data_IF_668864421541
#
_entry.id   IF_668864421541
#
_cell.length_a   1.000
_cell.length_b   1.000
_cell.length_c   1.000
_cell.angle_alpha   90.00
_cell.angle_beta   90.00
_cell.angle_gamma   90.00
#
_symmetry.space_group_name_H-M   'P 1'
#
loop_
_entity.id
_entity.type
_entity.pdbx_description
1 polymer ?
#
# COMPACT_ATOMS: atom_id res chain seq x y z
N UNK A 1 -21.37 38.03 7.40
CA UNK A 1 -21.12 38.40 5.92
C UNK A 1 -22.07 38.39 5.37
N UNK A 2 -22.66 39.58 5.22
CA UNK A 2 -24.19 40.41 4.45
C UNK A 2 -23.74 39.72 3.15
N UNK A 3 -24.95 38.96 2.51
CA UNK A 3 -25.28 38.73 1.23
C UNK A 3 -25.38 39.89 0.17
N UNK A 4 -25.81 41.09 0.80
CA UNK A 4 -26.20 41.98 0.21
C UNK A 4 -25.17 43.08 0.65
N UNK A 5 -24.03 43.16 0.50
CA UNK A 5 -23.09 44.45 1.01
C UNK A 5 -23.34 45.73 -0.42
N UNK A 6 -24.31 45.76 -0.93
CA UNK A 6 -24.55 46.77 -2.28
C UNK A 6 -25.85 47.58 -1.64
N UNK A 7 -26.70 47.18 -0.82
CA UNK A 7 -27.60 47.95 -0.83
C UNK A 7 -28.19 48.01 1.06
N UNK A 8 -28.01 48.74 1.45
CA UNK A 8 -28.26 48.50 2.91
C UNK A 8 -29.59 48.97 2.96
N UNK A 9 -30.61 48.76 2.05
CA UNK A 9 -32.26 48.39 2.07
C UNK A 9 -32.75 48.42 0.93
N UNK A 10 -33.50 47.70 0.28
CA UNK A 10 -33.62 47.42 -0.86
C UNK A 10 -35.37 47.38 -1.00
N UNK A 11 -35.96 48.61 -1.75
CA UNK A 11 -38.03 48.58 -1.38
C UNK A 11 -38.45 48.82 -3.12
N UNK A 12 -39.44 47.91 -3.05
CA UNK A 12 -40.17 48.39 -4.50
C UNK A 12 -41.93 48.08 -4.00
N UNK A 13 -42.65 48.92 -4.74
CA UNK A 13 -43.92 48.09 -4.75
C UNK A 13 -44.44 46.89 -5.13
N UNK A 14 -45.58 46.53 -4.15
CA UNK A 14 -46.05 45.26 -5.22
C UNK A 14 -47.44 45.33 -4.88
N UNK A 15 -48.19 44.20 -5.41
CA UNK A 15 -49.71 43.57 -5.41
C UNK A 15 -49.70 42.52 -4.42
N UNK A 16 -50.22 42.99 -3.09
CA UNK A 16 -49.92 41.76 -1.85
C UNK A 16 -51.58 41.53 -1.45
N UNK A 17 -52.25 40.41 -1.57
CA UNK A 17 -53.41 39.47 -1.08
C UNK A 17 -52.80 38.55 -0.18
N UNK A 18 -53.95 38.71 1.20
CA UNK A 18 -53.24 38.03 2.33
C UNK A 18 -54.48 37.19 2.42
N UNK A 19 -55.14 36.74 1.34
CA UNK A 19 -56.26 35.21 0.92
C UNK A 19 -56.85 35.20 -0.34
N UNK A 20 -57.34 34.02 -0.85
CA UNK A 20 -57.97 34.18 -2.23
C UNK A 20 -58.91 34.64 -2.26
N UNK A 21 -59.65 34.66 -1.24
CA UNK A 21 -61.29 35.32 -1.28
C UNK A 21 -60.58 37.50 -1.16
N UNK A 22 -59.87 37.97 -1.03
CA UNK A 22 -59.08 38.68 -0.42
C UNK A 22 -58.95 40.14 -1.70
N UNK A 23 -59.74 41.38 -1.63
CA UNK A 23 -58.60 41.94 -3.06
C UNK A 23 -57.27 42.09 -2.93
N UNK A 24 -56.80 42.95 -3.96
CA UNK A 24 -55.14 42.73 -4.13
C UNK A 24 -55.39 44.08 -3.28
N UNK A 25 -54.22 44.68 -2.83
CA UNK A 25 -53.68 45.79 -1.84
C UNK A 25 -52.04 46.49 -2.34
N UNK A 26 -52.25 47.65 -2.82
CA UNK A 26 -50.72 47.54 -3.18
C UNK A 26 -50.29 48.00 -1.60
N UNK A 27 -48.63 47.47 -1.58
CA UNK A 27 -48.16 47.53 -0.71
C UNK A 27 -46.54 47.98 -0.87
N UNK A 28 -45.71 48.34 -0.36
CA UNK A 28 -44.40 48.75 -0.11
C UNK A 28 -43.89 47.51 0.71
N UNK A 29 -42.84 47.01 -0.43
CA UNK A 29 -41.93 45.70 0.19
C UNK A 29 -40.60 45.84 0.18
N UNK A 30 -39.91 45.94 1.56
CA UNK A 30 -38.41 46.23 1.98
C UNK A 30 -38.18 44.35 1.46
N UNK A 31 -36.71 44.51 1.23
CA UNK A 31 -35.74 43.36 1.92
C UNK A 31 -34.65 44.25 2.71
N UNK A 32 -35.10 43.33 3.90
CA UNK A 32 -33.87 43.23 4.84
C UNK A 32 -32.75 42.16 4.69
N UNK A 33 -32.06 41.88 6.09
CA UNK A 33 -30.96 40.50 6.08
C UNK A 33 -31.22 38.93 5.85
N UNK A 34 -32.23 39.10 6.08
CA UNK A 34 -33.53 37.80 6.59
C UNK A 34 -34.87 37.64 6.62
N UNK A 35 -35.28 39.02 6.08
CA UNK A 35 -36.80 39.29 6.08
C UNK A 35 -37.43 39.96 5.35
N UNK A 36 -38.66 39.68 4.83
CA UNK A 36 -39.22 40.65 3.61
C UNK A 36 -40.01 41.47 4.64
N UNK A 37 -40.37 42.59 4.49
CA UNK A 37 -41.52 43.35 5.25
C UNK A 37 -42.72 43.87 4.03
N UNK A 38 -43.52 43.39 4.92
CA UNK A 38 -44.74 44.32 3.86
C UNK A 38 -44.99 45.44 4.37
N UNK A 39 -45.76 46.71 4.19
CA UNK A 39 -46.14 48.00 4.43
C UNK A 39 -47.47 48.48 3.80
N UNK A 40 -48.04 48.88 4.33
CA UNK A 40 -48.83 49.70 3.79
C UNK A 40 -48.76 51.32 3.41
N UNK A 41 -49.57 52.05 2.41
CA UNK A 41 -48.40 53.28 1.93
C UNK A 41 -48.57 54.43 2.42
N UNK A 42 -49.07 53.87 4.23
CA UNK A 42 -48.51 54.63 5.56
C UNK A 42 -48.04 54.22 6.04
N UNK A 43 -46.75 53.55 5.95
CA UNK A 43 -45.53 52.63 6.53
C UNK A 43 -46.06 51.71 8.16
N UNK A 44 -47.44 51.53 7.83
CA UNK A 44 -47.48 50.33 9.06
C UNK A 44 -46.92 49.00 8.03
N UNK A 45 -46.91 48.33 9.19
CA UNK A 45 -46.36 46.77 8.81
C UNK A 45 -47.86 45.72 8.62
N UNK A 46 -47.62 45.41 7.83
CA UNK A 46 -48.82 44.37 7.21
C UNK A 46 -48.26 42.40 7.76
N UNK A 47 -47.28 42.76 6.93
CA UNK A 47 -46.79 41.60 6.76
C UNK A 47 -45.25 41.15 7.23
N UNK A 48 -44.91 39.91 7.69
CA UNK A 48 -43.45 39.84 7.75
C UNK A 48 -42.82 38.12 7.25
N UNK A 49 -42.08 38.56 6.11
CA UNK A 49 -41.96 36.95 5.84
C UNK A 49 -40.57 36.63 6.05
N UNK A 50 -39.97 35.27 6.40
CA UNK A 50 -38.58 35.11 6.29
C UNK A 50 -38.10 34.71 4.77
N UNK A 51 -36.86 35.07 4.90
CA UNK A 51 -36.36 35.07 3.47
C UNK A 51 -35.84 33.47 2.92
N UNK A 52 -35.62 32.69 4.20
CA UNK A 52 -35.72 31.28 3.95
C UNK A 52 -36.45 30.34 4.00
N UNK A 53 -38.09 31.18 3.72
CA UNK A 53 -39.26 30.53 3.19
C UNK A 53 -40.09 30.47 2.40
N UNK A 54 -39.64 31.87 1.95
CA UNK A 54 -40.24 32.26 0.81
C UNK A 54 -39.91 31.46 -0.55
N UNK A 55 -41.48 31.30 -1.04
CA UNK A 55 -41.36 30.76 -2.30
C UNK A 55 -41.96 31.17 -3.33
N UNK A 56 -40.71 31.36 -4.30
CA UNK A 56 -40.57 32.45 -5.40
C UNK A 56 -41.15 31.57 -6.83
N UNK A 57 -42.21 31.93 -7.04
CA UNK A 57 -42.37 31.55 -8.71
C UNK A 57 -42.12 32.37 -9.80
N UNK A 58 -41.65 32.20 -10.79
CA UNK A 58 -41.08 33.56 -11.79
C UNK A 58 -41.99 32.77 -13.18
N UNK A 59 -43.07 34.06 -13.04
CA UNK A 59 -43.61 33.89 -14.56
C UNK A 59 -43.25 34.67 -16.10
N UNK A 60 -42.08 36.00 -15.32
CA UNK A 60 -41.53 36.20 -16.66
C UNK A 60 -40.30 36.44 -15.86
N UNK A 61 -39.46 37.45 -17.03
CA UNK A 61 -38.23 37.98 -16.45
C UNK A 61 -38.16 39.05 -15.70
N UNK A 62 -39.04 39.67 -15.19
CA UNK A 62 -39.21 40.92 -14.62
C UNK A 62 -40.27 40.62 -13.55
N UNK A 63 -41.24 39.50 -13.45
CA UNK A 63 -42.38 39.71 -12.55
C UNK A 63 -42.28 38.18 -12.12
N UNK A 64 -42.62 38.01 -10.95
CA UNK A 64 -43.00 36.50 -10.16
C UNK A 64 -43.62 36.96 -8.85
N UNK A 65 -44.23 36.05 -8.44
CA UNK A 65 -45.66 35.76 -7.32
C UNK A 65 -44.38 34.86 -6.23
N UNK A 66 -44.39 36.16 -4.90
CA UNK A 66 -43.76 35.27 -4.32
C UNK A 66 -44.90 34.74 -2.72
N UNK A 67 -45.08 33.46 -2.14
CA UNK A 67 -45.69 33.73 -1.01
C UNK A 67 -44.74 32.84 0.32
N UNK A 68 -45.03 33.57 1.75
CA UNK A 68 -44.82 33.01 2.37
C UNK A 68 -43.88 32.00 2.74
N UNK A 69 -44.46 30.66 2.61
CA UNK A 69 -43.87 29.57 2.61
C UNK A 69 -45.14 28.38 1.32
N UNK A 70 -44.12 27.69 1.21
CA UNK A 70 -45.10 26.45 0.17
C UNK A 70 -46.44 26.21 0.21
N UNK A 71 -46.91 26.36 -0.64
CA UNK A 71 -48.62 26.34 -0.68
C UNK A 71 -49.72 27.28 0.21
N UNK A 72 -49.13 28.22 0.86
CA UNK A 72 -49.40 29.74 0.97
C UNK A 72 -50.63 29.83 0.31
N UNK A 73 -51.62 30.43 0.81
CA UNK A 73 -52.74 31.23 -0.10
C UNK A 73 -52.41 32.64 -0.12
N UNK A 74 -51.28 33.32 1.17
CA UNK A 74 -50.97 34.86 1.08
C UNK A 74 -50.29 34.45 -0.60
N UNK A 75 -50.19 35.40 -1.12
CA UNK A 75 -49.65 36.07 -2.32
C UNK A 75 -49.03 37.51 -2.50
N UNK A 76 -47.78 38.01 -3.06
CA UNK A 76 -47.41 39.03 -3.49
C UNK A 76 -46.78 38.47 -4.96
N UNK A 77 -46.92 40.12 -5.78
CA UNK A 77 -47.09 39.71 -7.17
C UNK A 77 -46.10 41.38 -7.03
N UNK A 78 -44.69 40.97 -7.59
CA UNK A 78 -43.71 42.06 -7.65
C UNK A 78 -43.02 42.17 -8.97
N UNK A 79 -42.80 43.29 -9.79
CA UNK A 79 -42.75 43.57 -11.00
C UNK A 79 -41.09 44.54 -11.22
N UNK A 80 -40.07 44.10 -10.12
CA UNK A 80 -38.90 45.06 -10.34
C UNK A 80 -38.22 43.94 -10.06
N UNK A 81 -37.28 43.89 -11.37
CA UNK A 81 -36.41 43.15 -11.34
C UNK A 81 -34.99 43.07 -10.89
N UNK A 82 -34.71 43.76 -10.35
CA UNK A 82 -33.33 44.48 -9.11
C UNK A 82 -34.00 43.54 -7.58
N UNK A 83 -35.03 43.83 -7.04
CA UNK A 83 -35.45 43.25 -5.88
C UNK A 83 -35.88 41.19 -6.11
N UNK A 84 -36.27 41.27 -7.89
CA UNK A 84 -36.24 39.67 -7.63
C UNK A 84 -34.79 39.05 -7.69
N UNK A 85 -34.16 39.65 -8.43
CA UNK A 85 -32.28 39.21 -8.40
C UNK A 85 -32.04 39.28 -6.91
N UNK A 86 -32.46 40.42 -6.51
CA UNK A 86 -31.75 40.30 -4.69
C UNK A 86 -32.08 39.37 -4.23
N UNK A 87 -33.60 39.25 -3.88
CA UNK A 87 -33.85 37.63 -3.63
C UNK A 87 -33.79 36.23 -3.85
N UNK A 88 -33.22 35.76 -4.93
CA UNK A 88 -32.45 35.05 -5.45
C UNK A 88 -31.81 34.42 -5.17
N UNK A 89 -30.37 35.88 -5.28
CA UNK A 89 -29.17 35.93 -4.90
C UNK A 89 -29.06 35.29 -3.03
N UNK A 90 -30.38 35.89 -1.94
CA UNK A 90 -30.29 35.93 -1.02
C UNK A 90 -30.76 34.57 -0.37
N UNK A 91 -31.89 33.90 -1.68
CA UNK A 91 -32.27 32.61 -1.20
C UNK A 91 -30.69 31.38 -1.70
N UNK A 92 -30.12 31.65 -2.19
CA UNK A 92 -28.81 31.18 -2.90
C UNK A 92 -27.62 30.86 -1.95
N UNK A 93 -27.62 31.98 -1.58
CA UNK A 93 -26.65 31.91 -0.40
C UNK A 93 -27.18 31.08 0.46
N UNK A 94 -28.43 31.48 1.30
CA UNK A 94 -29.25 31.01 2.14
C UNK A 94 -28.91 29.36 2.14
N UNK A 95 -29.32 28.73 1.10
CA UNK A 95 -29.66 27.13 0.47
C UNK A 95 -27.60 26.54 0.55
N UNK A 96 -26.52 27.70 0.05
CA UNK A 96 -25.48 26.89 0.40
C UNK A 96 -24.68 27.01 1.67
N UNK A 97 -25.46 27.73 2.76
CA UNK A 97 -25.05 28.02 3.87
C UNK A 97 -25.95 26.37 4.85
N UNK A 98 -26.78 26.10 3.76
CA UNK A 98 -27.03 24.73 5.05
C UNK A 98 -26.19 23.19 5.07
N UNK A 99 -26.34 22.70 5.86
CA UNK A 99 -25.45 21.85 6.14
C UNK A 99 -25.62 20.77 5.05
N UNK A 100 -24.74 20.37 4.20
CA UNK A 100 -25.52 18.75 3.63
C UNK A 100 -24.66 17.76 4.70
N UNK A 101 -25.28 17.23 5.56
CA UNK A 101 -24.89 15.95 6.40
C UNK A 101 -24.84 14.39 5.54
N UNK A 102 -24.78 14.28 4.29
CA UNK A 102 -24.26 13.30 3.29
C UNK A 102 -23.03 12.93 3.09
N UNK A 103 -22.37 14.63 2.62
CA UNK A 103 -20.97 15.27 2.53
C UNK A 103 -19.89 14.62 3.32
N UNK A 104 -20.57 14.96 4.46
CA UNK A 104 -19.04 14.53 5.06
C UNK A 104 -19.22 13.44 5.33
N UNK A 105 -20.32 12.11 5.46
CA UNK A 105 -20.00 10.98 5.77
C UNK A 105 -19.90 10.04 4.74
N UNK A 106 -19.72 10.34 3.46
CA UNK A 106 -19.20 10.31 2.48
C UNK A 106 -17.96 10.64 2.39
N UNK A 107 -17.43 11.22 2.58
CA UNK A 107 -15.47 12.08 2.82
C UNK A 107 -14.89 11.35 3.81
N UNK A 108 -15.34 11.18 4.74
CA UNK A 108 -15.46 10.15 6.01
C UNK A 108 -15.07 8.51 5.20
N UNK A 109 -16.26 8.33 4.39
CA UNK A 109 -16.00 6.68 4.04
C UNK A 109 -14.52 6.63 3.11
N UNK A 110 -14.94 7.48 2.37
CA UNK A 110 -13.99 7.50 1.02
C UNK A 110 -12.66 7.42 1.74
N UNK A 111 -12.57 8.97 2.68
CA UNK A 111 -10.63 8.61 2.97
C UNK A 111 -10.50 7.53 3.91
N UNK A 112 -11.47 6.84 4.37
CA UNK A 112 -10.85 5.71 4.96
C UNK A 112 -10.63 4.27 4.11
N UNK A 113 -11.70 3.96 3.05
CA UNK A 113 -11.08 3.27 1.72
C UNK A 113 -9.75 3.79 1.32
N UNK A 114 -9.64 4.90 1.26
CA UNK A 114 -7.98 5.32 0.97
C UNK A 114 -7.26 4.86 1.81
N UNK A 115 -7.43 5.11 2.82
CA UNK A 115 -6.19 4.93 3.98
C UNK A 115 -6.31 3.46 4.22
N UNK A 116 -6.94 2.42 4.38
CA UNK A 116 -7.16 1.16 4.26
C UNK A 116 -6.55 0.78 3.04
N UNK A 117 -6.86 0.95 1.87
CA UNK A 117 -6.01 0.43 0.64
C UNK A 117 -4.70 0.84 0.39
N UNK A 118 -4.05 2.07 0.99
CA UNK A 118 -2.99 2.46 1.38
C UNK A 118 -2.10 1.50 2.36
N UNK A 119 -2.43 1.45 3.57
CA UNK A 119 -2.24 0.79 4.41
C UNK A 119 -1.79 -0.99 4.12
N UNK A 120 -2.80 -1.34 3.29
CA UNK A 120 -2.68 -2.84 2.60
C UNK A 120 -1.99 -3.45 1.97
N UNK A 121 -1.46 -1.99 0.81
CA UNK A 121 -0.69 -1.61 -0.14
C UNK A 121 1.08 -1.59 0.38
N UNK A 122 0.98 -1.25 1.14
CA UNK A 122 2.92 -0.77 2.07
C UNK A 122 2.77 -2.14 2.97
N UNK A 123 2.21 -2.70 3.84
CA UNK A 123 2.23 -3.44 4.91
C UNK A 123 1.97 -5.22 4.56
N UNK A 124 0.72 -5.13 3.78
CA UNK A 124 0.66 -6.20 2.67
C UNK A 124 1.30 -7.31 2.33
N UNK A 125 2.21 -6.71 1.73
CA UNK A 125 3.33 -7.55 1.10
C UNK A 125 4.27 -8.21 2.02
N UNK A 126 4.48 -7.66 2.59
CA UNK A 126 5.74 -7.95 4.09
C UNK A 126 5.12 -8.99 4.93
N UNK A 127 3.60 -8.88 5.19
CA UNK A 127 2.56 -9.78 6.02
C UNK A 127 2.79 -11.07 4.99
N UNK A 128 2.38 -11.35 3.90
CA UNK A 128 2.40 -11.87 3.00
C UNK A 128 3.54 -12.91 2.95
N UNK A 129 4.99 -12.38 2.47
CA UNK A 129 5.80 -13.05 2.77
C UNK A 129 6.50 -13.48 4.19
N UNK A 130 6.33 -13.44 5.11
CA UNK A 130 6.24 -13.56 6.08
C UNK A 130 5.50 -14.98 6.86
N UNK A 131 4.32 -15.22 6.22
CA UNK A 131 3.01 -15.66 6.35
C UNK A 131 3.38 -17.03 5.57
N UNK A 132 3.91 -16.51 4.37
CA UNK A 132 4.22 -17.93 3.66
C UNK A 132 5.74 -18.94 3.87
N UNK A 133 6.54 -17.80 4.74
CA UNK A 133 7.74 -18.42 5.20
C UNK A 133 7.44 -19.35 6.38
N UNK A 134 6.34 -18.93 7.14
CA UNK A 134 6.24 -19.94 8.36
C UNK A 134 4.84 -21.15 7.80
N UNK A 135 3.97 -20.71 6.71
CA UNK A 135 3.39 -21.99 6.96
C UNK A 135 3.54 -23.46 5.71
N UNK A 136 5.05 -22.97 5.02
CA UNK A 136 5.49 -23.83 4.58
C UNK A 136 6.10 -25.08 4.68
N UNK A 137 6.02 -26.05 5.04
CA UNK A 137 6.40 -27.39 5.51
C UNK A 137 7.85 -27.84 5.17
N UNK A 138 8.67 -28.06 6.16
CA UNK A 138 9.85 -28.67 5.81
C UNK A 138 10.17 -29.38 4.49
N UNK A 139 9.25 -30.70 4.12
CA UNK A 139 9.72 -31.52 2.72
C UNK A 139 9.65 -30.16 1.76
N UNK A 140 8.79 -29.19 2.01
CA UNK A 140 8.62 -28.15 0.88
C UNK A 140 9.80 -27.30 0.29
N UNK A 141 10.21 -27.04 1.67
CA UNK A 141 11.46 -26.32 1.57
C UNK A 141 12.76 -27.34 1.36
N UNK A 142 12.68 -28.09 1.48
CA UNK A 142 13.61 -29.17 0.89
C UNK A 142 13.60 -29.04 -0.91
N UNK A 143 12.61 -29.78 -1.46
CA UNK A 143 11.83 -29.44 -2.78
C UNK A 143 12.51 -28.18 -3.50
N UNK A 144 12.55 -27.48 -2.72
CA UNK A 144 12.26 -26.13 -3.11
C UNK A 144 13.75 -25.79 -3.49
N UNK A 145 14.95 -25.94 -2.09
CA UNK A 145 15.91 -25.59 -2.38
C UNK A 145 16.93 -26.30 -3.69
N UNK A 146 16.21 -27.76 -3.55
CA UNK A 146 16.55 -28.68 -4.66
C UNK A 146 16.89 -28.05 -6.28
N UNK A 147 15.20 -27.48 -6.12
CA UNK A 147 14.66 -27.22 -7.78
C UNK A 147 15.26 -26.03 -8.13
N UNK A 148 15.83 -24.87 -6.99
CA UNK A 148 16.82 -23.64 -7.03
C UNK A 148 17.74 -23.99 -7.17
N UNK A 149 18.74 -25.08 -6.55
CA UNK A 149 20.24 -25.32 -6.53
C UNK A 149 20.10 -25.80 -7.92
N UNK A 150 19.28 -26.84 -8.58
CA UNK A 150 19.60 -27.44 -9.87
C UNK A 150 19.62 -26.45 -10.56
N UNK A 151 18.78 -25.15 -10.78
CA UNK A 151 18.86 -24.05 -11.52
C UNK A 151 19.49 -23.04 -11.67
N UNK A 152 20.53 -23.21 -10.53
CA UNK A 152 21.97 -22.41 -10.50
C UNK A 152 22.15 -22.59 -10.83
N UNK A 153 22.89 -24.29 -10.83
CA UNK A 153 24.16 -24.80 -11.72
C UNK A 153 23.89 -25.36 -13.25
N UNK A 154 22.33 -24.88 -13.67
CA UNK A 154 22.26 -24.43 -14.93
C UNK A 154 22.35 -23.35 -15.65
N UNK A 155 22.47 -22.11 -14.45
CA UNK A 155 22.61 -20.45 -14.68
C UNK A 155 23.91 -20.67 -14.91
N UNK A 156 24.32 -20.75 -13.65
CA UNK A 156 26.02 -20.55 -13.39
C UNK A 156 27.20 -21.44 -13.87
N UNK A 157 26.78 -22.49 -14.02
CA UNK A 157 27.80 -23.30 -14.24
C UNK A 157 27.38 -24.97 -13.84
N UNK A 158 27.87 -26.44 -13.97
CA UNK A 158 27.84 -27.12 -13.35
C UNK A 158 28.74 -27.29 -11.77
N UNK A 159 28.01 -27.91 -11.07
CA UNK A 159 28.67 -28.15 -10.12
C UNK A 159 30.06 -28.84 -9.74
N UNK A 160 30.96 -28.76 -9.19
CA UNK A 160 32.27 -29.35 -8.69
C UNK A 160 31.52 -30.81 -8.10
N UNK A 161 32.48 -32.01 -9.01
CA UNK A 161 32.03 -33.34 -8.28
C UNK A 161 32.63 -34.26 -7.77
N UNK A 162 33.95 -33.79 -7.60
CA UNK A 162 35.63 -34.46 -7.85
C UNK A 162 35.06 -35.54 -6.20
N UNK A 163 34.84 -36.75 -6.58
CA UNK A 163 34.48 -38.10 -5.21
C UNK A 163 35.10 -36.97 -4.15
N UNK A 164 36.21 -36.76 -4.04
CA UNK A 164 37.30 -36.23 -2.77
C UNK A 164 36.80 -35.49 -1.88
N UNK A 165 36.48 -34.45 -3.12
CA UNK A 165 35.78 -33.33 -2.57
C UNK A 165 34.53 -33.17 -2.13
N UNK A 166 33.90 -33.82 -2.43
CA UNK A 166 32.51 -34.20 -1.73
C UNK A 166 32.33 -34.75 -0.73
N UNK A 167 33.64 -35.82 -0.52
CA UNK A 167 33.51 -36.16 0.97
C UNK A 167 33.65 -35.10 1.96
N UNK A 168 35.18 -34.51 1.61
CA UNK A 168 35.78 -33.44 2.55
C UNK A 168 34.68 -31.99 2.93
N UNK A 169 33.92 -32.07 1.55
CA UNK A 169 32.61 -31.06 2.26
C UNK A 169 31.45 -31.64 3.38
N UNK A 170 31.31 -32.54 2.93
CA UNK A 170 30.30 -33.47 3.95
C UNK A 170 30.87 -33.67 5.13
N UNK A 171 32.31 -34.23 5.17
CA UNK A 171 32.99 -34.00 6.84
C UNK A 171 33.16 -32.73 7.38
N UNK A 172 33.30 -31.87 6.25
CA UNK A 172 33.41 -29.91 7.12
C UNK A 172 31.78 -29.67 7.55
N UNK A 173 30.79 -30.10 6.68
CA UNK A 173 29.51 -29.79 7.36
C UNK A 173 28.87 -30.83 8.58
N UNK A 174 29.62 -32.02 8.98
CA UNK A 174 29.26 -32.70 10.20
C UNK A 174 30.22 -31.96 11.18
N UNK A 175 31.41 -31.50 10.75
CA UNK A 175 31.97 -30.84 12.06
C UNK A 175 32.05 -29.14 12.35
N UNK A 176 31.26 -28.31 11.51
CA UNK A 176 30.51 -27.15 11.86
C UNK A 176 29.36 -27.49 12.02
N UNK A 177 27.77 -28.26 11.88
CA UNK A 177 27.04 -28.18 12.20
C UNK A 177 26.71 -29.84 12.60
N UNK A 178 27.22 -30.67 13.51
CA UNK A 178 26.58 -31.83 13.82
C UNK A 178 25.01 -31.79 13.64
N UNK A 179 24.64 -33.07 13.13
CA UNK A 179 23.42 -33.52 13.78
C UNK A 179 22.31 -32.67 12.77
N UNK A 180 22.66 -31.84 11.75
CA UNK A 180 21.84 -31.24 10.45
C UNK A 180 21.93 -31.82 9.22
N UNK A 181 21.18 -31.28 8.61
CA UNK A 181 20.86 -32.02 6.77
C UNK A 181 21.41 -31.06 6.27
N UNK A 182 22.45 -30.41 6.37
CA UNK A 182 22.92 -29.44 5.70
C UNK A 182 23.90 -29.72 4.88
N UNK A 183 24.02 -29.25 3.32
CA UNK A 183 24.48 -29.75 2.09
C UNK A 183 25.25 -28.95 1.40
N UNK A 184 26.60 -29.08 1.61
CA UNK A 184 27.52 -28.24 0.93
C UNK A 184 27.58 -28.24 -0.37
N UNK A 185 27.60 -27.65 -1.04
CA UNK A 185 27.93 -27.64 -2.81
C UNK A 185 28.78 -26.76 -3.02
N UNK A 186 29.52 -26.72 -4.15
CA UNK A 186 30.79 -26.08 -4.15
C UNK A 186 30.83 -25.80 -6.47
N UNK A 187 30.06 -24.41 -6.75
CA UNK A 187 30.45 -23.86 -7.68
C UNK A 187 31.55 -23.37 -8.02
N UNK A 188 32.07 -23.74 -9.70
CA UNK A 188 32.72 -22.63 -10.01
C UNK A 188 33.06 -20.92 -10.13
N UNK A 189 34.20 -20.69 -9.99
CA UNK A 189 33.57 -19.06 -10.12
C UNK A 189 34.12 -18.04 -8.60
N UNK A 190 33.72 -16.39 -8.99
CA UNK A 190 34.23 -15.77 -8.30
C UNK A 190 33.43 -15.18 -7.08
N UNK A 191 32.80 -15.10 -5.81
CA UNK A 191 31.78 -14.15 -5.19
C UNK A 191 32.35 -13.91 -3.94
N UNK A 192 31.98 -12.68 -3.00
CA UNK A 192 32.31 -12.63 -2.09
C UNK A 192 31.57 -13.26 -0.49
N UNK A 193 30.65 -13.64 -1.28
CA UNK A 193 30.01 -14.54 -0.21
C UNK A 193 28.99 -15.93 -0.61
N UNK A 194 28.49 -16.76 0.05
CA UNK A 194 28.18 -18.06 0.05
C UNK A 194 26.85 -17.86 -0.36
N UNK A 195 26.18 -18.77 -0.88
CA UNK A 195 24.33 -18.44 -1.31
C UNK A 195 23.94 -19.39 -0.13
N UNK A 196 22.38 -19.18 0.31
CA UNK A 196 22.27 -19.80 1.14
C UNK A 196 20.67 -20.49 0.86
N UNK A 197 20.57 -21.35 0.66
CA UNK A 197 19.25 -21.76 0.21
C UNK A 197 18.46 -22.71 1.12
N UNK A 198 17.15 -22.36 0.78
CA UNK A 198 15.99 -22.78 1.71
C UNK A 198 16.05 -24.47 1.30
N UNK A 199 15.78 -25.71 2.63
CA UNK A 199 16.16 -26.54 3.25
C UNK A 199 17.66 -26.83 3.21
N UNK A 200 18.79 -26.19 3.72
CA UNK A 200 19.81 -26.36 4.01
C UNK A 200 20.89 -26.30 3.42
N UNK A 201 20.75 -25.95 2.04
CA UNK A 201 21.54 -25.91 1.16
C UNK A 201 22.54 -24.57 0.99
N UNK A 202 23.58 -25.04 0.97
CA UNK A 202 24.78 -23.70 1.12
C UNK A 202 25.77 -23.96 0.00
N UNK A 203 25.51 -23.05 -1.00
CA UNK A 203 26.59 -22.91 -2.43
C UNK A 203 27.93 -22.02 -1.50
N UNK A 204 29.24 -22.76 -2.12
CA UNK A 204 29.93 -21.74 -2.00
C UNK A 204 30.94 -22.10 -3.39
N UNK A 205 32.17 -20.87 -3.50
CA UNK A 205 32.39 -20.81 -4.84
C UNK A 205 34.10 -21.63 -4.47
N UNK A 206 34.23 -21.32 -6.06
CA UNK A 206 35.62 -22.31 -5.82
C UNK A 206 36.59 -21.13 -5.38
N UNK A 207 36.61 -19.69 -5.50
CA UNK A 207 37.45 -18.87 -4.52
C UNK A 207 37.36 -19.09 -3.38
N UNK A 208 36.18 -19.29 -2.88
CA UNK A 208 36.53 -19.54 -1.34
C UNK A 208 36.99 -20.64 -0.87
N UNK A 209 37.11 -21.92 -1.98
CA UNK A 209 37.81 -22.65 -1.56
C UNK A 209 39.35 -22.93 -1.47
N UNK A 210 39.24 -22.73 -3.47
CA UNK A 210 40.58 -22.60 -3.12
C UNK A 210 41.98 -21.76 -3.50
N UNK A 211 41.41 -20.38 -3.26
CA UNK A 211 42.54 -19.31 -2.90
C UNK A 211 42.97 -19.23 -1.70
N UNK A 212 42.64 -19.74 -0.90
CA UNK A 212 43.30 -19.89 1.10
C UNK A 212 44.19 -21.34 0.63
N UNK A 213 45.07 -20.98 1.39
CA UNK A 213 45.76 -22.25 2.19
C UNK A 213 45.26 -22.91 3.58
N UNK A 214 44.84 -21.64 4.30
CA UNK A 214 44.05 -21.95 5.75
C UNK A 214 42.77 -22.63 5.31
N UNK A 215 42.75 -23.64 5.70
CA UNK A 215 41.12 -24.34 6.12
C UNK A 215 40.48 -23.44 6.82
N UNK A 216 41.18 -22.89 7.83
CA UNK A 216 39.74 -22.20 8.52
C UNK A 216 39.48 -21.05 7.93
N UNK A 217 39.81 -20.37 6.72
CA UNK A 217 39.20 -19.35 5.85
C UNK A 217 37.95 -19.95 5.53
N UNK A 218 37.53 -20.82 4.68
CA UNK A 218 36.77 -21.83 4.25
C UNK A 218 35.68 -22.38 4.93
N UNK A 219 35.93 -22.54 6.30
CA UNK A 219 35.30 -22.54 7.50
C UNK A 219 34.63 -21.43 8.06
N UNK A 220 35.34 -20.37 7.95
CA UNK A 220 34.33 -18.98 7.91
C UNK A 220 33.25 -18.78 7.02
N UNK A 221 33.41 -18.98 6.23
CA UNK A 221 32.41 -18.64 4.77
C UNK A 221 31.03 -20.09 5.08
N UNK A 222 31.68 -21.09 5.68
CA UNK A 222 30.85 -21.57 5.54
C UNK A 222 29.63 -21.94 7.03
N UNK A 223 30.39 -21.30 7.77
CA UNK A 223 29.93 -21.44 8.98
C UNK A 223 29.25 -19.55 9.48
N UNK A 224 29.64 -18.84 8.74
CA UNK A 224 28.47 -17.71 8.41
C UNK A 224 27.34 -18.00 7.50
N UNK A 225 27.64 -19.03 6.95
CA UNK A 225 26.58 -18.95 5.89
C UNK A 225 25.40 -20.40 6.95
N UNK A 226 25.84 -21.10 7.69
CA UNK A 226 25.29 -21.67 8.86
C UNK A 226 24.78 -20.61 9.91
N UNK A 227 25.33 -19.91 10.35
CA UNK A 227 24.95 -18.99 11.18
C UNK A 227 23.62 -18.06 10.98
N UNK A 228 23.52 -17.84 9.22
CA UNK A 228 22.57 -17.52 8.53
C UNK A 228 21.42 -18.26 8.49
N UNK A 229 21.62 -19.43 8.30
CA UNK A 229 20.15 -20.14 8.41
C UNK A 229 19.61 -20.03 9.51
N UNK A 230 20.16 -20.08 10.94
CA UNK A 230 20.35 -20.26 11.90
C UNK A 230 19.25 -18.88 12.55
N UNK A 231 19.70 -17.51 11.75
CA UNK A 231 19.39 -16.23 12.15
C UNK A 231 17.89 -16.06 11.84
N UNK A 232 17.83 -16.18 10.50
CA UNK A 232 17.40 -15.81 9.31
C UNK A 232 16.49 -17.07 8.32
N UNK A 233 15.14 -17.06 8.18
CA UNK A 233 14.73 -18.03 7.13
C UNK A 233 14.95 -17.50 5.30
N UNK A 234 16.17 -18.48 5.04
CA UNK A 234 16.56 -18.14 3.58
C UNK A 234 15.17 -17.88 2.52
N UNK A 235 14.39 -18.50 2.65
CA UNK A 235 13.07 -18.48 2.10
C UNK A 235 12.17 -16.81 1.93
N UNK A 236 12.00 -16.59 3.21
CA UNK A 236 11.44 -15.37 3.11
C UNK A 236 12.13 -13.91 2.93
N UNK A 237 13.53 -14.18 2.92
CA UNK A 237 14.28 -13.75 1.67
C UNK A 237 13.90 -13.52 0.63
N UNK A 238 14.27 -14.73 -0.09
CA UNK A 238 14.24 -14.72 -1.35
C UNK A 238 12.88 -14.21 -1.69
N UNK A 239 11.71 -14.68 -1.01
CA UNK A 239 10.21 -13.86 -1.18
C UNK A 239 10.16 -12.80 -1.16
N UNK A 240 10.56 -11.65 -0.38
CA UNK A 240 10.93 -10.35 -0.19
C UNK A 240 11.40 -9.76 -1.47
N UNK A 241 12.63 -10.61 -2.22
CA UNK A 241 13.07 -9.64 -3.04
C UNK A 241 12.26 -10.31 -4.62
N UNK A 242 11.42 -11.51 -4.79
CA UNK A 242 10.61 -11.84 -5.70
C UNK A 242 9.45 -11.12 -5.54
N UNK A 243 8.75 -10.74 -4.44
CA UNK A 243 7.55 -9.81 -4.73
C UNK A 243 6.49 -10.61 -4.35
N UNK A 244 5.18 -9.95 -4.04
CA UNK A 244 4.58 -10.70 -3.28
C UNK A 244 3.43 -11.47 -4.19
N UNK A 245 3.86 -11.75 -5.90
CA UNK A 245 3.18 -12.57 -6.59
C UNK A 245 3.39 -13.75 -6.58
N UNK A 246 4.91 -13.91 -6.45
CA UNK A 246 5.68 -15.44 -5.92
C UNK A 246 5.25 -16.10 -4.85
N UNK A 247 5.04 -15.11 -3.72
CA UNK A 247 4.77 -15.77 -2.41
C UNK A 247 2.70 -16.27 -2.11
N UNK A 248 2.37 -15.63 -2.86
CA UNK A 248 0.78 -15.70 -3.48
C UNK A 248 1.15 -17.05 -4.17
N UNK A 249 1.53 -17.39 -5.51
CA UNK A 249 1.77 -18.32 -5.99
C UNK A 249 1.76 -19.64 -5.66
N UNK A 250 2.92 -19.63 -4.46
CA UNK A 250 3.73 -20.51 -3.71
C UNK A 250 2.64 -20.75 -2.17
N UNK A 251 1.45 -20.17 -1.79
CA UNK A 251 0.45 -20.26 -0.68
C UNK A 251 -0.48 -21.13 -1.38
N UNK A 252 -0.92 -20.56 -2.70
CA UNK A 252 -2.13 -21.09 -3.48
C UNK A 252 -1.90 -22.45 -4.36
N UNK A 253 -0.67 -22.42 -4.52
CA UNK A 253 -0.81 -23.82 -5.86
C UNK A 253 0.85 -25.07 -5.03
N UNK A 254 1.30 -24.27 -3.90
CA UNK A 254 2.24 -24.91 -3.35
C UNK A 254 3.58 -25.24 -4.36
N UNK A 255 3.63 -24.70 -5.54
CA UNK A 255 4.30 -24.93 -6.97
C UNK A 255 5.09 -23.78 -7.22
N UNK A 256 5.92 -23.30 -7.56
CA UNK A 256 6.73 -22.20 -8.38
C UNK A 256 6.70 -22.38 -9.85
N UNK A 257 6.30 -21.56 -10.84
CA UNK A 257 6.14 -21.91 -12.51
C UNK A 257 7.95 -21.88 -12.29
N UNK A 258 8.19 -22.25 -13.56
CA UNK A 258 10.02 -22.51 -13.70
C UNK A 258 9.86 -20.79 -14.40
N UNK A 259 8.98 -20.07 -14.65
CA UNK A 259 9.81 -18.13 -14.64
C UNK A 259 9.63 -17.99 -13.24
N UNK A 260 9.04 -18.00 -12.21
CA UNK A 260 9.52 -17.77 -10.87
C UNK A 260 11.00 -18.66 -10.40
N UNK A 261 11.19 -19.69 -10.71
CA UNK A 261 12.05 -20.51 -9.88
C UNK A 261 14.03 -19.92 -10.84
N UNK A 262 13.32 -19.61 -12.12
CA UNK A 262 14.35 -18.56 -12.50
C UNK A 262 14.44 -17.46 -12.34
N UNK A 263 13.95 -16.09 -11.96
CA UNK A 263 13.54 -15.43 -11.50
C UNK A 263 14.19 -15.48 -9.75
N UNK A 264 13.87 -16.55 -8.91
CA UNK A 264 14.57 -16.88 -7.74
C UNK A 264 16.32 -17.07 -7.56
N UNK A 265 16.23 -18.08 -8.91
CA UNK A 265 17.59 -18.37 -9.13
C UNK A 265 18.61 -16.83 -9.46
N UNK A 266 18.21 -16.18 -10.18
CA UNK A 266 18.65 -15.07 -10.98
C UNK A 266 19.27 -14.39 -10.13
N UNK A 267 18.03 -14.34 -8.73
CA UNK A 267 18.46 -12.99 -7.66
C UNK A 267 19.44 -13.65 -6.26
N UNK A 268 19.25 -15.20 -6.24
CA UNK A 268 20.62 -16.28 -5.51
C UNK A 268 22.06 -15.79 -6.20
N UNK A 269 21.76 -15.62 -7.27
CA UNK A 269 23.18 -15.01 -8.57
C UNK A 269 23.49 -13.85 -8.02
N UNK A 270 22.53 -12.84 -7.82
CA UNK A 270 22.87 -11.08 -8.11
C UNK A 270 23.87 -11.58 -6.52
N UNK A 271 25.24 -10.31 -6.72
CA UNK A 271 25.69 -9.97 -5.47
C UNK A 271 25.32 -9.17 -4.38
N UNK A 272 23.67 -8.78 -4.70
CA UNK A 272 23.21 -7.46 -3.83
C UNK A 272 22.94 -8.29 -2.50
N UNK A 273 22.56 -9.01 -2.12
CA UNK A 273 21.98 -8.77 -1.02
C UNK A 273 22.02 -10.74 -0.35
N UNK A 274 23.61 -11.17 -0.52
CA UNK A 274 23.57 -12.64 0.31
C UNK A 274 23.76 -12.17 1.57
N UNK A 275 22.52 -12.97 2.78
CA UNK A 275 22.29 -12.66 3.78
C UNK A 275 23.61 -12.96 4.65
N UNK A 276 24.72 -13.98 4.15
CA UNK A 276 25.74 -14.75 4.49
C UNK A 276 26.48 -13.76 4.66
N UNK A 277 26.73 -12.48 4.06
CA UNK A 277 27.86 -11.41 3.57
C UNK A 277 27.71 -10.74 5.06
N UNK A 278 26.59 -10.45 5.57
CA UNK A 278 26.14 -9.64 7.21
C UNK A 278 26.74 -10.56 8.36
N UNK A 279 26.56 -11.57 8.18
CA UNK A 279 26.40 -12.88 9.12
C UNK A 279 27.93 -12.90 9.63
N UNK A 280 28.24 -12.10 11.08
CA UNK A 280 29.27 -12.37 11.35
C UNK A 280 29.58 -13.99 11.94
N UNK A 281 30.75 -14.83 11.46
CA UNK A 281 31.26 -15.87 11.92
C UNK A 281 31.02 -15.97 13.19
N UNK A 282 30.66 -17.04 13.48
CA UNK A 282 30.82 -17.47 15.01
C UNK A 282 32.30 -17.39 15.57
N UNK A 283 32.82 -16.77 16.79
CA UNK A 283 33.61 -16.23 17.20
C UNK A 283 34.82 -17.45 17.66
N UNK A 284 34.18 -18.67 17.77
CA UNK A 284 34.81 -20.07 17.67
C UNK A 284 34.64 -20.98 16.53
N UNK A 285 35.35 -20.59 15.57
CA UNK A 285 35.55 -22.02 14.77
C UNK A 285 36.26 -23.12 15.36
N UNK A 286 36.64 -24.47 15.07
CA UNK A 286 37.13 -25.40 15.29
C UNK A 286 38.71 -25.38 15.00
N UNK A 287 39.53 -25.38 16.21
CA UNK A 287 40.80 -25.29 15.63
C UNK A 287 41.37 -25.71 14.28
N UNK A 288 40.92 -26.58 14.26
CA UNK A 288 41.36 -27.49 12.92
C UNK A 288 40.08 -28.11 12.32
N UNK A 289 39.64 -27.21 10.95
CA UNK A 289 38.08 -27.69 10.48
C UNK A 289 38.33 -28.66 9.98
N UNK A 290 39.25 -29.32 9.04
CA UNK A 290 39.30 -30.58 8.01
C UNK A 290 40.89 -30.86 8.89
N UNK A 291 41.19 -32.33 8.41
CA UNK A 291 42.23 -33.15 8.08
C UNK A 291 43.03 -32.44 6.89
N UNK A 292 44.55 -32.39 6.79
CA UNK A 292 45.55 -31.91 5.56
C UNK A 292 44.63 -33.02 4.21
N UNK A 293 44.86 -34.18 4.20
CA UNK A 293 43.95 -35.05 3.36
C UNK A 293 42.67 -34.51 2.74
N UNK A 294 41.62 -34.22 3.46
CA UNK A 294 40.56 -34.00 3.23
C UNK A 294 40.41 -32.45 3.06
N UNK A 295 41.33 -31.49 3.52
CA UNK A 295 41.40 -29.88 3.06
C UNK A 295 41.85 -30.07 1.62
N UNK A 296 42.80 -31.24 0.65
CA UNK A 296 43.28 -30.98 -0.19
C UNK A 296 42.37 -31.50 -1.74
N UNK A 297 41.63 -32.59 -0.41
CA UNK A 297 40.70 -33.48 -1.47
C UNK A 297 39.18 -31.99 -1.64
N UNK A 298 39.36 -31.06 -0.59
CA UNK A 298 37.90 -30.04 -1.10
C UNK A 298 39.01 -28.83 -1.90
N UNK A 299 40.03 -28.23 -1.92
CA UNK A 299 40.76 -27.75 -2.92
C UNK A 299 40.54 -28.02 -4.32
N UNK A 300 41.12 -29.41 -4.35
CA UNK A 300 40.69 -30.16 -5.63
C UNK A 300 39.28 -30.32 -6.09
N UNK A 301 38.24 -30.24 -5.62
CA UNK A 301 36.92 -30.17 -6.29
C UNK A 301 36.13 -29.65 -7.30
N UNK A 302 36.97 -28.99 -7.90
CA UNK A 302 36.52 -28.20 -9.36
C UNK A 302 37.74 -28.72 -10.00
N UNK A 303 38.62 -29.16 -10.06
CA UNK A 303 39.58 -29.64 -10.66
C UNK A 303 39.90 -31.46 -10.31
N UNK A 304 38.82 -32.40 -11.05
CA UNK A 304 39.30 -33.75 -11.51
C UNK A 304 40.17 -33.88 -12.10
N UNK A 305 41.16 -34.46 -11.77
CA UNK A 305 42.53 -34.94 -11.78
C UNK A 305 42.40 -35.67 -13.25
#
# INVERSE_FOLDING_TARGET
MTALKAYERLECTGLWRSGPAMQRREVVVSCGQATLILTDMQNRPLAHWSLAAVDVQTHKEDAATLRPAPGSEESLEISDKTMLDALLKVQKAIDRSRPHPGRVRFILALSSVVLLSFASLIWGPQAMTRYASNVLPEAKRIQLGQVLAQRIGQLAGPYCTSPEGIRSAALLMERLAPNTTLELRVLPGQRAAPIVLPGGKVIVFDNMVGQSDDPAVTAAYVASAIATLNQVDPLGIFLEDAGPLVSISLITSNELSSRQVDQLAKIALSDQRSPASTAQPPLALPTTPLPDGAWLGLQAICNPG
#
